data_IF_091857986341
#
_entry.id   IF_091857986341
#
_cell.length_a   1.000
_cell.length_b   1.000
_cell.length_c   1.000
_cell.angle_alpha   90.00
_cell.angle_beta   90.00
_cell.angle_gamma   90.00
#
_symmetry.space_group_name_H-M   'P 1'
#
loop_
_entity.id
_entity.type
_entity.pdbx_description
1 polymer ?
#
# COMPACT_ATOMS: atom_id res chain seq x y z
N UNK A 1 -10.81 -40.33 -14.46
CA UNK A 1 -10.92 -40.86 -13.44
C UNK A 1 -11.88 -39.66 -12.50
N UNK A 2 -13.12 -39.90 -11.64
CA UNK A 2 -14.24 -38.62 -11.24
C UNK A 2 -13.64 -39.11 -9.65
N UNK A 3 -12.78 -38.33 -8.84
CA UNK A 3 -12.71 -38.61 -7.71
C UNK A 3 -12.67 -37.37 -7.02
N UNK A 4 -14.11 -36.62 -7.33
CA UNK A 4 -13.77 -34.91 -6.32
C UNK A 4 -14.31 -35.52 -5.10
N UNK A 5 -14.12 -34.82 -4.02
CA UNK A 5 -14.02 -34.86 -2.49
C UNK A 5 -15.04 -34.27 -2.32
N UNK A 6 -16.16 -34.72 -1.93
CA UNK A 6 -17.55 -33.78 -1.67
C UNK A 6 -17.48 -33.35 0.03
N UNK A 7 -16.68 -32.27 0.16
CA UNK A 7 -16.54 -31.70 1.67
C UNK A 7 -17.69 -31.92 2.20
N UNK A 8 -18.93 -31.40 1.93
CA UNK A 8 -20.32 -31.62 2.62
C UNK A 8 -20.81 -33.06 3.10
N UNK A 9 -20.56 -34.15 2.42
CA UNK A 9 -20.56 -35.14 2.90
C UNK A 9 -20.19 -35.49 3.93
N UNK A 10 -18.68 -35.06 4.03
CA UNK A 10 -17.67 -35.49 5.08
C UNK A 10 -18.11 -34.52 6.29
N UNK A 11 -18.35 -33.15 6.09
CA UNK A 11 -18.97 -32.38 7.08
C UNK A 11 -20.10 -33.01 8.16
N UNK A 12 -21.33 -33.37 6.70
CA UNK A 12 -22.46 -34.24 7.21
C UNK A 12 -22.47 -35.50 8.36
N UNK A 13 -21.26 -36.23 7.50
CA UNK A 13 -20.66 -37.48 8.41
C UNK A 13 -20.44 -37.54 9.83
N UNK A 14 -19.45 -36.79 9.66
CA UNK A 14 -18.91 -36.08 10.95
C UNK A 14 -19.59 -35.50 12.38
N UNK A 15 -21.05 -34.75 11.26
CA UNK A 15 -21.97 -34.09 12.77
C UNK A 15 -22.90 -35.39 12.86
N UNK A 16 -23.04 -36.54 12.29
CA UNK A 16 -23.82 -37.83 12.49
C UNK A 16 -23.03 -38.75 14.02
N UNK A 17 -21.65 -38.55 13.48
CA UNK A 17 -20.89 -39.73 14.13
C UNK A 17 -20.70 -38.12 15.75
N UNK A 18 -20.56 -37.20 15.63
CA UNK A 18 -20.70 -36.06 16.72
C UNK A 18 -22.25 -36.26 17.54
N UNK A 19 -23.10 -36.50 16.88
CA UNK A 19 -24.32 -35.94 17.45
C UNK A 19 -25.07 -37.42 18.00
N UNK A 20 -24.90 -38.99 17.08
CA UNK A 20 -25.60 -39.87 16.93
C UNK A 20 -27.29 -39.57 17.37
N UNK A 21 -27.88 -38.32 16.38
CA UNK A 21 -29.18 -38.52 16.34
C UNK A 21 -29.54 -37.55 15.29
N UNK A 22 -30.53 -37.95 14.61
CA UNK A 22 -31.23 -37.33 13.26
C UNK A 22 -31.85 -36.15 13.45
N UNK A 23 -32.86 -36.29 14.48
CA UNK A 23 -33.16 -34.78 15.03
C UNK A 23 -32.41 -33.59 15.01
N UNK A 24 -31.08 -34.04 15.81
CA UNK A 24 -30.20 -32.68 16.09
C UNK A 24 -29.17 -32.75 14.78
N UNK A 25 -29.13 -33.56 14.27
CA UNK A 25 -28.41 -33.31 12.52
C UNK A 25 -29.12 -32.21 11.91
N UNK A 26 -30.52 -33.08 11.53
CA UNK A 26 -31.19 -31.87 10.64
C UNK A 26 -31.47 -30.95 11.28
N UNK A 27 -31.58 -30.25 12.63
CA UNK A 27 -31.87 -29.42 13.53
C UNK A 27 -30.42 -28.20 13.02
N UNK A 28 -29.56 -28.80 12.98
CA UNK A 28 -27.41 -28.40 13.32
C UNK A 28 -27.80 -27.99 11.32
N UNK A 29 -28.34 -28.92 10.55
CA UNK A 29 -28.00 -28.33 9.45
C UNK A 29 -28.94 -27.52 8.70
N UNK A 30 -30.40 -27.48 9.33
CA UNK A 30 -31.55 -26.69 8.92
C UNK A 30 -31.77 -27.91 7.56
N UNK A 31 -31.67 -29.31 7.73
CA UNK A 31 -31.95 -30.25 6.31
C UNK A 31 -33.54 -31.01 6.85
N UNK A 32 -34.12 -31.11 6.17
CA UNK A 32 -35.52 -32.33 6.41
C UNK A 32 -34.74 -33.91 6.23
N UNK A 33 -35.44 -34.79 7.42
CA UNK A 33 -35.18 -36.03 7.08
C UNK A 33 -35.44 -36.71 5.56
N UNK A 34 -35.49 -36.12 4.87
CA UNK A 34 -35.48 -36.81 3.33
C UNK A 34 -34.47 -36.64 2.58
N UNK A 35 -33.48 -35.40 3.11
CA UNK A 35 -32.35 -34.52 2.87
C UNK A 35 -31.35 -35.90 3.60
N UNK A 36 -31.45 -35.84 4.91
CA UNK A 36 -30.64 -36.53 5.72
C UNK A 36 -30.53 -37.57 5.09
N UNK A 37 -31.55 -38.58 5.19
CA UNK A 37 -31.75 -39.97 4.46
C UNK A 37 -30.72 -39.78 2.94
N UNK A 38 -31.10 -38.97 2.05
CA UNK A 38 -30.37 -39.21 0.89
C UNK A 38 -29.00 -39.03 1.04
N UNK A 39 -28.44 -38.09 1.79
CA UNK A 39 -27.31 -37.40 2.25
C UNK A 39 -26.17 -38.96 3.19
N UNK A 40 -26.94 -39.57 3.76
CA UNK A 40 -26.72 -41.12 4.55
C UNK A 40 -26.05 -41.55 3.24
N UNK A 41 -27.31 -42.13 2.62
CA UNK A 41 -27.12 -42.95 1.28
C UNK A 41 -26.20 -42.47 0.30
N UNK A 42 -25.52 -41.21 0.08
CA UNK A 42 -24.69 -41.16 -1.03
C UNK A 42 -23.53 -41.01 0.02
N UNK A 43 -23.33 -41.59 1.14
CA UNK A 43 -22.22 -41.59 2.23
C UNK A 43 -21.95 -42.98 2.17
N UNK A 44 -22.61 -43.68 2.47
CA UNK A 44 -22.81 -45.33 2.06
C UNK A 44 -22.24 -46.18 0.94
N UNK A 45 -22.63 -44.95 0.02
CA UNK A 45 -22.28 -45.15 -1.78
C UNK A 45 -20.96 -45.01 -1.87
N UNK A 46 -20.55 -43.92 -1.17
CA UNK A 46 -18.83 -43.46 -1.09
C UNK A 46 -18.11 -44.26 -0.28
N UNK A 47 -18.77 -45.06 0.66
CA UNK A 47 -17.66 -45.48 1.35
C UNK A 47 -17.82 -46.93 1.55
N UNK A 48 -18.73 -47.29 0.82
CA UNK A 48 -19.13 -49.01 0.28
C UNK A 48 -19.85 -49.71 1.98
N UNK A 49 -20.35 -48.49 2.88
CA UNK A 49 -20.18 -48.99 4.30
C UNK A 49 -21.70 -48.22 4.53
N UNK A 50 -22.11 -49.52 5.29
CA UNK A 50 -23.52 -49.00 6.66
C UNK A 50 -23.36 -47.44 7.41
N UNK A 51 -21.92 -47.61 8.00
CA UNK A 51 -21.29 -46.50 8.58
C UNK A 51 -21.97 -46.38 9.85
N UNK A 52 -23.36 -46.73 10.27
CA UNK A 52 -24.05 -46.60 11.78
C UNK A 52 -25.63 -47.32 11.54
N UNK A 53 -25.65 -47.95 13.01
CA UNK A 53 -26.69 -48.99 13.17
C UNK A 53 -27.79 -47.79 13.66
N UNK A 54 -28.60 -48.11 12.73
CA UNK A 54 -30.12 -47.12 13.08
C UNK A 54 -30.64 -47.47 14.39
N UNK A 55 -31.15 -47.21 15.07
CA UNK A 55 -32.56 -47.40 16.38
C UNK A 55 -32.83 -46.10 16.47
N UNK A 56 -34.51 -46.45 16.32
CA UNK A 56 -35.41 -45.11 17.18
C UNK A 56 -34.88 -43.72 16.65
N UNK A 57 -34.55 -43.46 15.12
CA UNK A 57 -33.74 -42.27 15.13
C UNK A 57 -32.52 -41.75 15.76
N UNK A 58 -31.28 -42.48 16.17
CA UNK A 58 -30.17 -42.79 17.22
C UNK A 58 -29.32 -43.72 16.03
N UNK A 59 -28.38 -42.99 15.98
CA UNK A 59 -27.19 -43.18 15.01
C UNK A 59 -25.95 -44.24 15.92
N UNK A 60 -25.90 -45.43 15.86
CA UNK A 60 -24.26 -45.56 16.36
C UNK A 60 -23.69 -46.23 15.49
N UNK A 61 -22.15 -45.75 15.59
CA UNK A 61 -21.28 -46.01 14.59
C UNK A 61 -20.65 -47.51 14.36
N UNK A 62 -20.81 -47.94 13.23
CA UNK A 62 -19.89 -49.33 13.30
C UNK A 62 -18.43 -48.72 13.42
N UNK A 63 -17.57 -50.16 13.28
CA UNK A 63 -16.19 -50.03 13.74
C UNK A 63 -15.43 -49.66 12.78
N UNK A 64 -16.00 -49.18 11.60
CA UNK A 64 -15.23 -48.91 10.02
C UNK A 64 -15.76 -47.22 10.08
N UNK A 65 -16.63 -46.93 10.56
CA UNK A 65 -17.24 -45.55 10.72
C UNK A 65 -16.21 -44.59 12.08
N UNK A 66 -16.26 -45.66 12.53
CA UNK A 66 -15.29 -44.71 13.94
C UNK A 66 -13.32 -44.81 13.31
N UNK A 67 -13.30 -45.76 12.64
CA UNK A 67 -11.68 -45.58 12.28
C UNK A 67 -11.58 -45.00 11.44
N UNK A 68 -12.33 -44.52 10.52
CA UNK A 68 -12.69 -43.64 9.25
C UNK A 68 -13.14 -41.96 10.04
N UNK A 69 -13.44 -41.50 11.14
CA UNK A 69 -13.27 -40.89 11.58
C UNK A 69 -12.41 -40.51 12.42
N UNK A 70 -11.17 -41.02 12.67
CA UNK A 70 -10.04 -40.79 13.03
C UNK A 70 -9.14 -40.08 11.76
N UNK A 71 -9.74 -40.70 10.62
CA UNK A 71 -8.56 -39.95 9.75
C UNK A 71 -9.38 -38.76 8.83
N UNK A 72 -10.68 -38.32 9.45
CA UNK A 72 -11.14 -37.30 8.89
C UNK A 72 -11.00 -36.32 9.79
N UNK A 73 -11.42 -36.55 10.32
CA UNK A 73 -11.56 -35.33 12.30
C UNK A 73 -10.85 -34.12 11.75
N UNK A 74 -9.20 -34.57 12.24
CA UNK A 74 -8.41 -33.23 12.17
C UNK A 74 -8.14 -32.68 10.33
N UNK A 75 -8.06 -33.50 9.43
CA UNK A 75 -8.26 -32.47 8.31
C UNK A 75 -9.39 -31.80 7.82
N UNK A 76 -11.05 -31.67 8.56
CA UNK A 76 -11.65 -30.99 8.67
C UNK A 76 -11.93 -30.01 9.58
N UNK A 77 -11.22 -30.35 10.92
CA UNK A 77 -10.71 -28.67 11.81
C UNK A 77 -9.96 -27.84 11.29
N UNK A 78 -8.47 -28.33 10.24
CA UNK A 78 -8.04 -27.51 9.54
C UNK A 78 -8.86 -26.88 8.83
N UNK A 79 -8.97 -27.55 7.68
CA UNK A 79 -10.07 -26.77 7.13
C UNK A 79 -11.16 -25.44 7.17
N UNK A 80 -11.85 -26.13 8.56
CA UNK A 80 -12.85 -25.54 9.25
C UNK A 80 -11.85 -23.86 9.98
N UNK A 81 -10.67 -24.18 10.72
CA UNK A 81 -9.71 -23.38 10.96
C UNK A 81 -9.22 -22.08 10.24
N UNK A 82 -9.05 -22.49 9.14
CA UNK A 82 -8.45 -22.02 7.91
C UNK A 82 -9.16 -20.41 7.79
N UNK A 83 -10.50 -20.42 8.08
CA UNK A 83 -10.87 -18.94 8.23
C UNK A 83 -10.55 -18.20 9.59
N UNK A 84 -10.52 -18.58 10.70
CA UNK A 84 -9.88 -17.64 11.62
C UNK A 84 -8.62 -17.65 11.55
N UNK A 85 -7.67 -18.20 10.30
CA UNK A 85 -6.06 -18.21 10.52
C UNK A 85 -5.87 -17.21 9.69
N UNK A 86 -7.33 -16.72 9.21
CA UNK A 86 -6.79 -15.23 8.07
C UNK A 86 -5.89 -14.16 8.60
N UNK A 87 -6.38 -13.80 10.33
CA UNK A 87 -5.05 -12.87 10.41
C UNK A 87 -4.18 -13.42 10.85
N UNK A 88 -3.59 -14.89 10.77
CA UNK A 88 -2.56 -15.55 11.18
C UNK A 88 -1.91 -14.82 9.93
N UNK A 89 -2.55 -15.59 8.82
CA UNK A 89 -1.89 -15.59 7.58
C UNK A 89 -1.34 -14.30 7.58
N UNK A 90 -2.00 -12.88 7.44
CA UNK A 90 -2.26 -11.59 7.56
C UNK A 90 -0.93 -11.04 8.57
N UNK A 91 -0.62 -11.75 9.70
CA UNK A 91 1.03 -11.47 10.54
C UNK A 91 2.50 -11.57 9.84
N UNK A 92 2.01 -13.59 9.03
CA UNK A 92 3.33 -14.16 8.91
C UNK A 92 3.19 -13.60 7.27
N UNK A 93 2.48 -12.62 6.70
CA UNK A 93 2.84 -11.99 5.12
C UNK A 93 3.39 -10.58 5.40
N UNK A 94 3.06 -10.21 6.69
CA UNK A 94 3.98 -8.93 7.16
C UNK A 94 5.53 -8.78 5.90
N UNK A 95 5.29 -7.49 5.18
CA UNK A 95 6.87 -7.25 4.19
C UNK A 95 8.14 -7.00 5.61
N UNK A 96 9.01 -7.18 5.84
CA UNK A 96 10.19 -7.21 6.36
C UNK A 96 11.08 -6.08 5.27
N UNK A 97 11.04 -6.20 4.29
CA UNK A 97 11.97 -5.33 3.64
C UNK A 97 11.22 -4.06 2.73
N UNK A 98 11.85 -3.03 3.41
CA UNK A 98 11.14 -1.63 2.72
C UNK A 98 11.78 -1.02 1.42
N UNK A 99 11.40 -0.96 0.58
CA UNK A 99 11.90 -0.23 -0.56
C UNK A 99 11.17 1.17 -1.16
N UNK A 100 11.55 2.12 -0.90
CA UNK A 100 11.18 3.80 -1.30
C UNK A 100 11.47 4.28 -2.61
N UNK A 101 10.80 4.39 -3.44
CA UNK A 101 11.31 5.18 -4.78
C UNK A 101 10.70 6.44 -4.53
N UNK A 102 11.69 7.59 -4.41
CA UNK A 102 11.23 9.23 -4.33
C UNK A 102 12.44 9.84 -5.29
N UNK A 103 11.55 11.00 -5.35
CA UNK A 103 12.43 11.72 -6.45
C UNK A 103 12.97 12.96 -5.40
N UNK A 104 14.60 13.41 -5.42
CA UNK A 104 14.97 13.94 -4.24
C UNK A 104 14.25 14.95 -3.05
N UNK A 105 13.46 16.19 -4.07
CA UNK A 105 12.71 17.04 -3.17
C UNK A 105 11.90 16.45 -2.26
N UNK A 106 11.05 15.36 -2.68
CA UNK A 106 10.15 14.60 -1.47
C UNK A 106 11.11 14.01 -0.58
N UNK A 107 11.89 13.33 -0.89
CA UNK A 107 13.22 12.52 0.11
C UNK A 107 13.39 12.96 1.09
N UNK A 108 13.82 14.32 0.85
CA UNK A 108 13.85 15.50 2.02
C UNK A 108 13.42 15.85 2.67
N UNK A 109 11.82 15.61 3.09
CA UNK A 109 10.59 15.36 3.38
C UNK A 109 10.36 14.16 4.37
N UNK A 110 10.29 13.53 3.51
CA UNK A 110 9.91 12.00 4.18
C UNK A 110 11.12 11.03 4.30
N UNK A 111 11.58 11.55 4.32
CA UNK A 111 12.89 10.31 4.97
C UNK A 111 12.63 10.23 6.19
N UNK A 112 12.81 11.20 6.88
CA UNK A 112 12.78 11.21 8.67
C UNK A 112 11.86 10.56 9.04
N UNK A 113 10.55 11.13 8.87
CA UNK A 113 9.22 10.82 9.36
C UNK A 113 9.00 8.86 9.01
N UNK A 114 9.45 8.68 7.63
CA UNK A 114 9.55 7.27 7.09
C UNK A 114 10.63 6.18 8.22
N UNK A 115 11.61 6.63 8.45
CA UNK A 115 12.32 6.15 9.02
C UNK A 115 12.05 5.87 10.61
N UNK A 116 11.15 6.94 11.46
CA UNK A 116 10.62 7.09 12.80
C UNK A 116 9.68 6.18 12.88
N UNK A 117 8.55 6.29 11.73
CA UNK A 117 7.12 5.14 11.33
C UNK A 117 8.25 3.47 11.45
N UNK A 118 8.99 3.34 10.89
CA UNK A 118 9.52 1.70 10.88
C UNK A 118 10.01 1.58 11.63
N UNK A 119 10.70 2.19 12.59
CA UNK A 119 12.02 2.14 13.52
C UNK A 119 10.65 1.77 14.67
N UNK A 120 9.55 2.05 14.69
CA UNK A 120 8.40 1.26 15.80
C UNK A 120 7.61 0.00 15.17
N UNK A 121 8.81 -0.22 14.00
CA UNK A 121 8.13 -1.72 13.66
C UNK A 121 9.29 -2.84 14.27
N UNK A 122 8.74 -3.82 15.13
CA UNK A 122 10.09 -5.20 15.32
C UNK A 122 10.69 -5.71 14.19
N UNK A 123 9.42 -6.06 13.25
CA UNK A 123 9.95 -6.66 11.54
C UNK A 123 10.71 -6.04 10.70
N UNK A 124 11.28 -4.78 10.88
CA UNK A 124 11.55 -4.35 9.60
C UNK A 124 13.19 -5.02 9.75
N UNK A 125 13.67 -5.77 8.51
CA UNK A 125 14.85 -6.46 8.21
C UNK A 125 16.01 -5.46 7.31
N UNK A 126 15.35 -4.70 6.68
CA UNK A 126 15.63 -3.56 5.71
C UNK A 126 15.08 -2.50 5.35
N UNK A 127 15.63 -1.45 5.03
CA UNK A 127 14.73 -0.14 4.90
C UNK A 127 15.73 0.40 3.87
N UNK A 128 15.35 1.14 2.55
CA UNK A 128 16.09 1.98 1.35
C UNK A 128 15.56 2.97 1.45
N UNK A 129 15.85 4.14 0.75
CA UNK A 129 15.03 5.13 0.29
C UNK A 129 16.22 5.45 -1.31
N UNK A 130 15.60 5.18 -2.00
CA UNK A 130 16.34 5.51 -3.49
C UNK A 130 15.78 6.12 -4.76
N UNK A 131 16.41 6.71 -5.55
CA UNK A 131 16.04 7.53 -7.00
C UNK A 131 14.64 6.49 -7.76
N UNK A 132 13.71 7.67 -7.92
CA UNK A 132 12.40 7.30 -8.04
C UNK A 132 12.43 6.44 -9.60
N UNK A 133 11.95 5.15 -9.77
CA UNK A 133 12.15 4.65 -11.03
C UNK A 133 11.11 3.78 -10.84
N UNK A 134 10.55 3.44 -12.20
CA UNK A 134 8.95 2.68 -11.89
C UNK A 134 9.69 1.01 -12.33
N UNK A 135 11.01 0.96 -12.91
CA UNK A 135 11.11 -0.59 -12.74
C UNK A 135 10.93 -1.42 -11.38
N UNK A 136 11.89 -0.30 -10.76
CA UNK A 136 11.38 -1.20 -9.10
C UNK A 136 10.21 -1.36 -8.44
N UNK A 137 9.34 -0.07 -8.69
CA UNK A 137 7.92 -0.65 -8.49
C UNK A 137 7.20 -2.21 -9.20
N UNK A 138 7.64 -1.95 -10.61
CA UNK A 138 6.69 -2.60 -11.34
C UNK A 138 7.43 -4.45 -11.37
N UNK A 139 8.64 -4.17 -10.72
CA UNK A 139 9.23 -5.69 -10.48
C UNK A 139 9.80 -5.62 -9.43
N UNK A 140 9.23 -5.56 -8.16
CA UNK A 140 9.90 -5.92 -6.88
C UNK A 140 10.38 -7.12 -6.38
N UNK A 141 11.38 -6.98 -5.83
CA UNK A 141 12.09 -8.54 -5.17
C UNK A 141 10.88 -9.07 -4.51
N UNK A 142 10.88 -10.55 -4.59
CA UNK A 142 10.16 -11.53 -3.74
C UNK A 142 10.29 -11.20 -2.23
N UNK A 143 9.33 -10.81 -1.26
CA UNK A 143 9.16 -10.41 -0.21
C UNK A 143 9.77 -9.09 0.45
N UNK A 144 9.48 -8.33 -0.51
CA UNK A 144 9.77 -6.70 -0.49
C UNK A 144 8.52 -5.96 -0.91
N UNK A 145 8.52 -4.66 0.02
CA UNK A 145 7.44 -3.94 -0.28
C UNK A 145 8.05 -2.85 -1.19
N UNK A 146 8.00 -2.85 -2.50
CA UNK A 146 8.13 -1.57 -3.20
C UNK A 146 6.95 -0.62 -3.49
N UNK A 147 7.59 0.81 -2.71
CA UNK A 147 6.65 2.10 -3.27
C UNK A 147 7.01 3.04 -3.61
N UNK A 148 6.66 3.12 -4.83
CA UNK A 148 6.71 5.27 -5.07
C UNK A 148 5.94 6.07 -4.57
N UNK A 149 6.60 7.43 -4.67
CA UNK A 149 6.41 8.61 -3.93
C UNK A 149 6.50 9.93 -5.02
N UNK A 150 5.75 10.11 -5.91
CA UNK A 150 6.04 11.17 -6.80
C UNK A 150 4.58 12.18 -6.80
N UNK A 151 4.71 12.83 -7.84
CA UNK A 151 3.28 13.86 -8.06
C UNK A 151 2.24 12.88 -9.37
N UNK A 152 1.15 13.21 -8.73
CA UNK A 152 -0.03 12.75 -9.03
C UNK A 152 -1.38 13.34 -9.46
N UNK A 153 -1.75 12.69 -10.98
CA UNK A 153 -1.77 11.62 -11.35
C UNK A 153 -1.00 11.23 -12.24
N UNK A 154 -0.03 10.13 -12.01
CA UNK A 154 1.31 9.82 -12.85
C UNK A 154 0.71 8.92 -14.23
N UNK A 155 1.17 8.56 -15.00
CA UNK A 155 0.58 7.34 -16.07
C UNK A 155 1.60 6.16 -15.91
N UNK A 156 0.80 4.85 -15.50
CA UNK A 156 0.82 3.80 -14.82
C UNK A 156 0.29 2.76 -15.67
N UNK A 157 1.35 1.64 -15.45
CA UNK A 157 0.61 0.07 -16.91
C UNK A 157 0.03 -0.05 -15.46
N UNK A 158 -0.86 -1.46 -15.91
CA UNK A 158 -1.90 -2.32 -14.79
C UNK A 158 -1.06 -3.18 -13.90
N UNK A 159 0.05 -3.01 -13.49
CA UNK A 159 0.72 -3.76 -12.72
C UNK A 159 0.74 -2.82 -11.59
N UNK A 160 0.68 -1.36 -11.53
CA UNK A 160 0.87 -0.52 -10.65
C UNK A 160 0.04 0.16 -10.33
N UNK A 161 -0.49 0.00 -9.14
CA UNK A 161 -1.74 0.94 -8.51
C UNK A 161 -1.15 2.42 -8.30
N UNK A 162 -2.09 3.48 -8.41
CA UNK A 162 -1.63 4.22 -7.76
C UNK A 162 -2.68 5.29 -6.82
N UNK A 163 -2.03 6.09 -5.67
CA UNK A 163 -3.52 6.79 -5.08
C UNK A 163 -2.99 8.20 -4.60
N UNK A 164 -3.80 9.11 -5.12
CA UNK A 164 -3.80 10.16 -4.25
C UNK A 164 -3.25 10.16 -2.68
N UNK A 165 -2.59 11.07 -2.12
CA UNK A 165 -2.04 10.53 -1.01
C UNK A 165 -2.11 12.29 0.20
N UNK A 166 -1.91 13.20 -0.50
CA UNK A 166 -1.86 14.45 -0.51
C UNK A 166 -1.49 15.66 -1.25
N UNK A 167 -1.51 16.58 -1.13
CA UNK A 167 -0.63 17.89 -1.78
C UNK A 167 0.16 18.87 -0.68
N UNK A 168 1.29 19.30 -1.33
CA UNK A 168 2.21 20.09 -0.70
C UNK A 168 2.20 21.75 -1.10
N UNK A 169 2.14 22.14 -0.79
CA UNK A 169 2.43 23.65 -1.25
C UNK A 169 3.89 24.37 -1.74
N UNK A 170 3.63 25.00 -2.92
CA UNK A 170 4.96 25.75 -3.40
C UNK A 170 5.51 26.69 -2.83
N UNK A 171 6.32 26.95 -3.02
CA UNK A 171 7.32 28.01 -2.80
C UNK A 171 8.30 28.30 -3.37
N UNK A 172 8.80 29.72 -3.41
CA UNK A 172 9.95 30.13 -3.67
C UNK A 172 10.96 30.38 -2.63
N UNK A 173 12.25 30.02 -2.53
CA UNK A 173 13.70 30.29 -1.74
C UNK A 173 14.42 30.79 -2.47
N UNK A 174 14.80 31.70 -1.72
CA UNK A 174 15.27 32.73 -2.45
C UNK A 174 16.65 33.27 -1.10
N UNK A 175 17.60 33.86 -1.79
CA UNK A 175 18.50 34.53 -0.07
C UNK A 175 18.31 36.15 -0.40
N UNK A 176 19.18 37.18 0.81
CA UNK A 176 18.82 38.25 1.03
C UNK A 176 19.53 39.07 -0.09
N UNK A 177 20.24 38.51 -1.19
CA UNK A 177 20.79 39.14 -2.46
C UNK A 177 19.73 39.34 -3.19
N UNK A 178 18.78 38.54 -3.81
CA UNK A 178 17.66 38.64 -4.57
C UNK A 178 16.88 39.78 -4.08
N UNK A 179 16.30 40.36 -4.74
CA UNK A 179 15.08 41.62 -4.83
C UNK A 179 13.46 40.99 -4.18
N UNK A 180 13.76 39.88 -4.80
CA UNK A 180 12.30 38.70 -4.38
C UNK A 180 12.20 38.59 -3.01
N UNK A 181 13.32 38.57 -2.24
CA UNK A 181 13.58 38.54 -0.76
C UNK A 181 12.58 39.32 0.53
N UNK A 182 12.27 40.51 -0.24
CA UNK A 182 11.23 41.19 0.55
C UNK A 182 9.56 41.27 0.12
N UNK A 183 9.23 40.16 -0.66
CA UNK A 183 8.27 39.79 -1.19
C UNK A 183 6.98 39.07 0.01
N UNK A 184 6.50 39.51 0.30
CA UNK A 184 5.22 38.36 1.14
C UNK A 184 4.88 36.89 0.03
N UNK A 185 4.44 37.03 -0.81
CA UNK A 185 4.12 36.15 -1.44
C UNK A 185 4.34 36.61 -3.18
N UNK A 186 4.84 35.50 -4.32
CA UNK A 186 5.21 35.79 -5.45
C UNK A 186 3.97 35.16 -6.41
N UNK A 187 3.92 35.77 -7.42
CA UNK A 187 3.35 35.12 -8.40
C UNK A 187 3.88 34.73 -9.69
N UNK A 188 4.20 33.30 -9.54
CA UNK A 188 4.58 32.35 -10.64
C UNK A 188 5.25 33.17 -11.62
N UNK A 189 4.49 34.03 -12.48
CA UNK A 189 4.59 34.95 -13.76
C UNK A 189 6.21 35.67 -13.37
N UNK A 190 6.27 36.35 -12.01
CA UNK A 190 7.05 36.77 -12.20
C UNK A 190 8.35 36.43 -11.91
N UNK A 191 8.58 34.85 -11.93
CA UNK A 191 9.87 34.32 -12.09
C UNK A 191 10.28 33.85 -13.79
N UNK A 192 10.04 34.41 -14.82
CA UNK A 192 10.37 34.28 -15.56
C UNK A 192 11.74 35.10 -16.17
N UNK A 193 12.03 36.35 -15.44
CA UNK A 193 13.08 36.91 -15.61
C UNK A 193 13.91 36.17 -14.85
N UNK A 194 13.77 35.33 -13.64
CA UNK A 194 15.22 35.16 -12.35
C UNK A 194 15.79 34.38 -12.87
N UNK A 195 17.04 33.80 -12.09
CA UNK A 195 17.89 32.51 -12.42
C UNK A 195 17.41 31.31 -11.73
N UNK A 196 16.65 30.65 -12.19
CA UNK A 196 16.26 29.23 -11.63
C UNK A 196 17.18 28.08 -11.36
N UNK A 197 17.79 27.81 -9.86
CA UNK A 197 17.78 26.51 -9.77
C UNK A 197 16.59 25.43 -9.52
N UNK A 198 17.04 24.29 -10.39
CA UNK A 198 16.39 23.22 -10.51
C UNK A 198 17.03 22.05 -9.76
N UNK A 199 16.39 21.39 -9.02
CA UNK A 199 17.21 20.20 -8.28
C UNK A 199 16.29 19.18 -9.24
N UNK A 200 17.24 18.36 -9.79
CA UNK A 200 16.44 17.07 -10.47
C UNK A 200 16.08 15.77 -9.94
N UNK A 201 14.27 15.45 -10.61
CA UNK A 201 13.95 14.42 -10.08
C UNK A 201 14.75 13.13 -10.43
N UNK A 202 15.54 13.18 -10.84
CA UNK A 202 15.86 12.15 -11.65
C UNK A 202 15.21 11.27 -13.27
N UNK A 203 14.81 10.48 -13.21
CA UNK A 203 14.05 9.38 -14.09
C UNK A 203 12.36 10.27 -14.64
N UNK A 204 12.11 10.78 -13.04
CA UNK A 204 10.56 11.82 -13.34
C UNK A 204 10.87 13.42 -14.08
N UNK A 205 12.28 13.43 -14.35
CA UNK A 205 12.56 15.04 -15.42
C UNK A 205 11.51 14.81 -16.53
N UNK A 206 11.70 14.07 -17.15
CA UNK A 206 11.03 14.00 -18.60
C UNK A 206 9.84 13.55 -18.58
N UNK A 207 8.52 12.75 -17.19
CA UNK A 207 7.78 12.60 -17.35
C UNK A 207 6.91 12.89 -17.37
N UNK A 208 5.45 12.53 -18.06
CA UNK A 208 4.15 13.07 -18.75
C UNK A 208 4.06 14.03 -17.83
N UNK A 209 3.44 13.90 -16.49
CA UNK A 209 3.03 14.81 -15.55
C UNK A 209 3.68 16.43 -15.45
N UNK A 210 4.79 15.88 -15.51
CA UNK A 210 5.86 17.34 -15.14
C UNK A 210 5.61 18.13 -16.12
N UNK A 211 5.68 17.28 -17.66
CA UNK A 211 5.24 18.01 -18.76
C UNK A 211 3.87 19.24 -18.97
N UNK A 212 2.87 18.30 -17.92
CA UNK A 212 2.12 18.60 -18.49
C UNK A 212 1.70 20.01 -17.22
N UNK A 213 2.66 19.54 -16.03
CA UNK A 213 2.44 21.25 -15.42
C UNK A 213 3.45 22.27 -15.50
N UNK A 214 4.18 21.89 -16.70
CA UNK A 214 4.78 23.08 -17.27
C UNK A 214 4.16 23.55 -18.28
N UNK A 215 3.65 23.02 -19.00
CA UNK A 215 2.36 23.19 -20.11
C UNK A 215 1.89 24.25 -19.13
N UNK A 216 0.47 23.87 -18.60
CA UNK A 216 -0.23 24.46 -17.38
C UNK A 216 0.15 25.76 -17.44
N UNK A 217 1.54 25.78 -16.49
CA UNK A 217 2.17 27.38 -16.18
C UNK A 217 1.87 28.20 -17.31
N UNK A 218 1.58 28.44 -18.99
CA UNK A 218 1.67 28.44 -19.76
C UNK A 218 2.56 29.57 -20.48
N UNK A 219 3.68 29.47 -19.47
CA UNK A 219 5.06 30.04 -20.00
C UNK A 219 6.63 29.19 -20.00
N UNK A 220 7.51 29.47 -20.09
CA UNK A 220 8.83 28.63 -20.15
C UNK A 220 9.45 29.70 -18.72
N UNK A 221 10.22 28.56 -17.99
CA UNK A 221 10.45 29.35 -16.60
C UNK A 221 12.18 29.09 -17.42
N UNK A 222 13.40 29.75 -17.80
CA UNK A 222 14.69 29.81 -17.92
C UNK A 222 15.56 29.22 -16.50
N UNK A 223 15.20 27.91 -17.12
CA UNK A 223 16.64 27.10 -15.73
C UNK A 223 18.06 27.24 -16.28
N UNK A 224 18.82 28.11 -15.03
CA UNK A 224 20.31 28.29 -15.72
C UNK A 224 20.95 27.08 -14.82
N UNK A 225 20.52 26.69 -13.86
CA UNK A 225 21.47 25.50 -13.04
C UNK A 225 20.29 24.30 -12.73
N UNK A 226 21.09 23.04 -12.88
CA UNK A 226 20.22 21.72 -12.55
C UNK A 226 21.45 21.09 -11.46
N UNK A 227 20.42 20.80 -10.30
CA UNK A 227 21.64 20.35 -8.88
C UNK A 227 20.90 18.86 -8.73
N UNK A 228 21.61 18.19 -7.93
CA UNK A 228 21.02 16.99 -7.68
C UNK A 228 20.25 16.98 -6.28
N UNK A 229 20.44 17.87 -5.47
CA UNK A 229 19.51 17.79 -4.41
C UNK A 229 19.23 19.32 -3.88
N UNK A 230 18.04 19.36 -2.90
CA UNK A 230 17.45 20.63 -2.32
C UNK A 230 18.99 21.30 -1.47
N UNK A 231 19.55 20.22 -1.12
CA UNK A 231 20.84 21.04 0.02
C UNK A 231 21.92 21.71 -1.08
N UNK A 232 22.20 20.76 -1.99
CA UNK A 232 22.83 22.02 -3.15
C UNK A 232 22.41 22.99 -3.50
N UNK A 233 21.03 23.18 -3.73
CA UNK A 233 20.52 24.35 -3.94
C UNK A 233 20.29 25.45 -3.26
N UNK A 234 20.21 24.87 -2.18
CA UNK A 234 20.15 25.99 -0.86
C UNK A 234 21.32 26.45 -0.34
N UNK A 235 22.37 25.56 -0.17
CA UNK A 235 23.97 26.14 -0.41
C UNK A 235 24.09 26.92 -1.67
N UNK A 236 23.76 26.85 -2.96
CA UNK A 236 23.69 27.95 -3.72
C UNK A 236 23.28 29.25 -3.33
N UNK A 237 22.06 29.05 -3.11
CA UNK A 237 21.36 30.55 -3.06
C UNK A 237 21.76 31.24 -1.98
N UNK A 238 22.87 30.63 -0.81
CA UNK A 238 23.02 31.50 0.47
C UNK A 238 24.40 32.17 -0.67
N UNK A 239 24.87 32.38 -1.48
CA UNK A 239 26.03 32.75 -2.12
C UNK A 239 25.43 33.93 -3.58
N UNK A 240 24.51 33.57 -4.13
CA UNK A 240 23.99 34.15 -5.03
C UNK A 240 22.59 34.93 -5.00
N UNK A 241 22.19 35.34 -6.52
CA UNK A 241 21.07 36.08 -6.13
C UNK A 241 20.28 35.29 -7.12
N UNK A 242 20.66 33.48 -7.22
CA UNK A 242 19.31 32.77 -7.89
C UNK A 242 18.25 32.40 -6.97
N UNK A 243 16.99 31.75 -7.36
CA UNK A 243 16.11 31.43 -7.22
C UNK A 243 15.50 29.78 -7.00
N UNK A 244 14.73 29.24 -6.11
CA UNK A 244 14.63 27.84 -6.61
C UNK A 244 12.87 27.70 -6.04
N UNK A 245 12.23 26.95 -6.79
CA UNK A 245 10.73 26.59 -6.68
C UNK A 245 11.18 25.20 -6.19
N UNK A 246 10.51 25.33 -4.67
CA UNK A 246 10.38 23.67 -4.41
C UNK A 246 9.36 23.54 -3.39
N UNK A 247 8.51 22.69 -2.61
CA UNK A 247 7.89 22.18 -1.62
C UNK A 247 7.96 22.77 -0.44
N UNK A 248 7.00 22.93 0.57
CA UNK A 248 7.35 23.53 1.43
C UNK A 248 8.26 22.61 2.25
N UNK A 249 9.47 23.21 3.27
CA UNK A 249 10.59 22.86 3.45
C UNK A 249 10.30 22.82 5.56
N UNK A 250 10.77 22.47 6.01
CA UNK A 250 10.70 22.55 7.78
C UNK A 250 11.87 23.61 7.81
N UNK A 251 11.52 24.62 8.69
CA UNK A 251 12.52 25.66 9.10
C UNK A 251 13.69 25.87 9.61
N UNK A 252 13.49 24.15 10.49
CA UNK A 252 14.37 23.50 10.65
C UNK A 252 16.01 23.58 10.31
N UNK A 253 15.68 23.21 8.51
CA UNK A 253 16.55 22.93 7.83
C UNK A 253 16.71 23.59 6.87
N UNK A 254 16.33 24.90 6.64
CA UNK A 254 16.92 26.27 5.57
C UNK A 254 18.37 26.86 6.44
N UNK A 255 18.53 27.49 5.76
CA UNK A 255 19.47 28.29 6.33
C UNK A 255 19.38 29.49 6.74
N UNK A 256 20.57 30.27 7.42
CA UNK A 256 19.68 31.37 7.96
C UNK A 256 19.14 32.37 7.42
N UNK A 257 19.72 32.91 6.09
CA UNK A 257 20.03 34.00 5.05
C UNK A 257 19.10 33.17 3.78
N UNK A 258 17.65 32.16 4.09
CA UNK A 258 16.92 31.84 3.15
C UNK A 258 15.50 32.11 3.71
N UNK A 259 14.77 32.77 2.54
CA UNK A 259 13.68 32.82 2.86
C UNK A 259 13.00 31.80 2.13
N UNK A 260 11.66 31.33 2.86
CA UNK A 260 10.62 31.07 2.06
C UNK A 260 9.72 31.89 1.87
N UNK A 261 8.80 31.92 0.64
CA UNK A 261 8.13 32.46 0.29
C UNK A 261 6.50 32.05 -0.41
N UNK A 262 5.45 31.95 0.13
CA UNK A 262 4.72 31.73 -1.08
C UNK A 262 4.18 31.64 -2.60
N UNK A 263 4.89 31.09 -3.10
CA UNK A 263 4.46 30.90 -4.48
C UNK A 263 2.45 31.02 -4.90
N UNK A 264 2.00 32.05 -5.46
CA UNK A 264 1.13 31.93 -5.94
C UNK A 264 0.73 32.03 -7.68
N UNK A 265 -0.73 31.49 -7.80
CA UNK A 265 -0.94 31.77 -9.38
C UNK A 265 -2.38 32.30 -9.36
N UNK A 266 -2.92 33.88 -9.63
CA UNK A 266 -4.01 33.91 -9.92
C UNK A 266 -4.33 34.18 -8.46
N UNK A 267 -3.83 34.72 -7.67
CA UNK A 267 -4.43 34.65 -6.11
C UNK A 267 -4.84 33.83 -5.69
N UNK A 268 -3.98 32.54 -5.70
CA UNK A 268 -3.85 31.21 -4.69
C UNK A 268 -2.70 30.69 -4.97
N UNK A 269 -2.62 29.93 -3.78
CA UNK A 269 -1.44 29.59 -3.25
C UNK A 269 -0.94 28.13 -4.08
N UNK A 270 -0.29 27.87 -4.31
CA UNK A 270 0.00 26.82 -5.56
C UNK A 270 0.28 25.71 -4.96
N UNK A 271 -0.31 24.43 -4.75
CA UNK A 271 0.10 22.96 -4.71
C UNK A 271 0.28 22.14 -5.45
N UNK A 272 0.96 21.13 -4.89
CA UNK A 272 1.59 19.91 -5.65
C UNK A 272 0.96 18.56 -5.09
N UNK A 273 0.23 17.54 -5.93
CA UNK A 273 -0.72 16.45 -5.70
C UNK A 273 0.99 15.74 -5.97
N UNK A 274 0.55 14.59 -4.68
CA UNK A 274 1.07 13.13 -4.60
C UNK A 274 0.62 12.28 -4.26
N UNK A 275 0.93 11.64 -4.86
CA UNK A 275 0.80 10.11 -4.97
C UNK A 275 1.46 8.98 -4.63
N UNK A 276 1.22 7.92 -3.91
CA UNK A 276 1.61 6.65 -3.58
C UNK A 276 1.59 5.64 -4.84
N UNK A 277 2.34 4.83 -5.24
CA UNK A 277 2.78 4.03 -6.38
C UNK A 277 2.94 2.59 -5.40
N UNK A 278 2.60 1.29 -5.66
CA UNK A 278 2.75 0.18 -5.38
C UNK A 278 2.43 -0.96 -6.25
N UNK A 279 2.74 -1.87 -6.39
CA UNK A 279 2.63 -3.28 -7.29
C UNK A 279 1.02 -3.77 -6.96
N UNK A 280 0.27 -4.22 -7.66
CA UNK A 280 -1.18 -4.34 -7.86
C UNK A 280 -1.52 -5.71 -6.55
N UNK A 281 -0.24 -6.26 -6.84
CA UNK A 281 -0.40 -7.38 -5.78
C UNK A 281 -0.80 -7.14 -4.50
N UNK A 282 -0.23 -6.00 -3.75
CA UNK A 282 -0.32 -5.48 -2.42
C UNK A 282 -1.84 -4.28 -2.64
N UNK A 283 -2.96 -3.98 -3.51
CA UNK A 283 -3.73 -3.67 -3.51
C UNK A 283 -4.68 -3.25 -2.07
N UNK A 284 -4.85 -4.15 -1.86
CA UNK A 284 -5.94 -5.03 -0.64
C UNK A 284 -4.92 -5.12 0.97
N UNK A 285 -3.41 -4.95 0.77
CA UNK A 285 -2.87 -5.33 1.59
C UNK A 285 -2.64 -4.51 2.85
N UNK A 286 -3.09 -4.48 4.07
CA UNK A 286 -2.98 -4.15 5.54
C UNK A 286 -2.20 -3.45 5.24
N UNK A 287 -0.68 -3.50 4.95
CA UNK A 287 0.45 -3.02 5.10
C UNK A 287 -0.02 -1.89 4.94
N UNK A 288 0.14 -1.61 3.13
CA UNK A 288 -0.55 -0.19 2.51
C UNK A 288 -1.43 0.71 2.78
N UNK A 289 -2.42 0.21 3.37
CA UNK A 289 -3.50 0.77 3.56
C UNK A 289 -3.31 1.76 4.98
N UNK A 290 -2.40 1.18 5.78
CA UNK A 290 -1.65 2.01 7.48
C UNK A 290 -0.51 2.70 6.33
N UNK A 291 0.39 2.40 5.58
CA UNK A 291 1.12 3.43 5.13
C UNK A 291 0.52 4.69 4.50
N UNK A 292 -0.34 4.12 3.54
CA UNK A 292 -0.85 5.26 2.52
C UNK A 292 -1.76 6.44 3.71
N UNK A 293 -2.13 6.36 4.90
CA UNK A 293 -2.58 6.71 5.73
C UNK A 293 -1.65 7.41 6.59
N UNK A 294 -0.75 6.59 6.89
CA UNK A 294 0.37 7.48 7.47
C UNK A 294 1.17 8.88 6.75
N UNK A 295 1.56 8.51 4.87
CA UNK A 295 1.97 8.86 4.78
C UNK A 295 1.10 10.46 4.43
N UNK A 296 -0.19 10.23 4.34
CA UNK A 296 -1.14 11.11 4.40
C UNK A 296 -0.83 12.05 5.48
N UNK A 297 -0.87 11.57 6.70
CA UNK A 297 -0.95 11.98 8.12
C UNK A 297 0.36 13.04 8.10
N UNK A 298 1.39 12.85 7.57
CA UNK A 298 2.53 13.57 7.02
C UNK A 298 2.62 14.53 6.52
N UNK A 299 1.62 14.55 5.53
CA UNK A 299 2.01 15.43 4.40
C UNK A 299 1.07 16.17 4.89
N UNK A 300 -0.19 15.97 5.36
CA UNK A 300 -0.88 17.30 6.18
C UNK A 300 -0.26 18.03 7.21
N UNK A 301 1.11 17.54 7.60
CA UNK A 301 1.28 18.24 9.02
C UNK A 301 2.26 19.60 7.96
N UNK A 302 2.94 19.32 6.84
CA UNK A 302 3.64 19.95 6.34
C UNK A 302 3.31 21.14 5.59
#
# INVERSE_FOLDING_TARGET
>A
MKHSIDLNLYRFLHLIFEQKSMPKVCHTLDISRATFNRQLADCRVLFGNELFIASKGLYQPTLFCSQLMSLIEEPLEQLESAQTQINVLEAASQPTQFRFFVPNPLSALLTTPLLELLEQHENVDDFSMVDWNLDGIEFPKAGSLAVGISGYPSVMNERVVERKIGELGLYLYTSKSNPLWQAEQIDILRLQSEKLVRVSMGALDDAIYYERVKRQLGFALTKRLTVPSVHAALDWLTKTDYVMICFTLPDSVLPQNIKKIPLIQNNQQMYFDIGLQFHRGYYQHPTIVKLEKHLSDILNDL
#
